data_IF_471002879904
#
_entry.id   IF_471002879904
#
_cell.length_a   1.000
_cell.length_b   1.000
_cell.length_c   1.000
_cell.angle_alpha   90.00
_cell.angle_beta   90.00
_cell.angle_gamma   90.00
#
_symmetry.space_group_name_H-M   'P 1'
#
loop_
_entity.id
_entity.type
_entity.pdbx_description
1 polymer ?
#
# COMPACT_ATOMS: atom_id res chain seq x y z
N UNK A 1 -31.75 -28.86 -3.99
CA UNK A 1 -31.47 -28.02 -3.19
C UNK A 1 -29.27 -27.50 -3.05
N UNK A 2 -29.35 -27.37 -4.20
CA UNK A 2 -27.79 -27.23 -4.89
C UNK A 2 -27.36 -25.77 -4.91
N UNK A 3 -28.48 -24.77 -4.87
CA UNK A 3 -28.01 -23.59 -4.93
C UNK A 3 -27.51 -22.13 -3.47
N UNK A 4 -27.69 -23.37 -2.80
CA UNK A 4 -26.88 -22.40 -1.32
C UNK A 4 -25.78 -22.80 -1.36
N UNK A 5 -25.37 -24.01 -1.60
CA UNK A 5 -23.84 -23.93 -1.57
C UNK A 5 -22.95 -23.19 -2.79
N UNK A 6 -23.40 -23.11 -3.52
CA UNK A 6 -22.48 -22.45 -4.97
C UNK A 6 -22.89 -20.47 -4.28
N UNK A 7 -23.74 -20.24 -3.60
CA UNK A 7 -23.98 -19.20 -3.68
C UNK A 7 -23.04 -18.73 -2.28
N UNK A 8 -23.26 -19.69 -1.25
CA UNK A 8 -22.16 -19.21 -0.07
C UNK A 8 -20.52 -19.99 -0.63
N UNK A 9 -20.13 -20.20 -1.58
CA UNK A 9 -18.89 -20.46 -2.19
C UNK A 9 -18.66 -19.35 -2.33
N UNK A 10 -19.43 -18.40 -3.78
CA UNK A 10 -19.33 -17.05 -4.31
C UNK A 10 -19.40 -16.03 -3.37
N UNK A 11 -20.06 -15.83 -2.18
CA UNK A 11 -19.73 -14.63 -1.24
C UNK A 11 -18.36 -15.33 -0.51
N UNK A 12 -18.27 -15.92 0.19
CA UNK A 12 -17.08 -16.50 0.48
C UNK A 12 -15.62 -16.32 -0.42
N UNK A 13 -15.49 -16.50 -1.30
CA UNK A 13 -14.57 -15.79 -2.62
C UNK A 13 -14.54 -14.88 -3.06
N UNK A 14 -15.52 -14.01 -3.20
CA UNK A 14 -15.74 -12.66 -3.18
C UNK A 14 -15.29 -11.99 -2.07
N UNK A 15 -16.04 -12.00 -0.83
CA UNK A 15 -15.30 -11.42 0.69
C UNK A 15 -13.67 -11.51 0.80
N UNK A 16 -13.24 -12.88 0.67
CA UNK A 16 -11.84 -13.59 0.33
C UNK A 16 -11.23 -12.56 -0.49
N UNK A 17 -11.49 -12.45 -1.41
CA UNK A 17 -10.75 -11.71 -2.74
C UNK A 17 -10.79 -9.95 -2.16
N UNK A 18 -11.51 -9.32 -1.22
CA UNK A 18 -12.09 -7.86 -1.27
C UNK A 18 -11.34 -7.79 -0.58
N UNK A 19 -11.24 -8.48 1.03
CA UNK A 19 -10.55 -8.39 2.12
C UNK A 19 -8.57 -8.23 2.00
N UNK A 20 -8.46 -9.20 0.67
CA UNK A 20 -7.00 -9.12 0.16
C UNK A 20 -6.52 -8.41 -0.23
N UNK A 21 -7.77 -7.80 -1.42
CA UNK A 21 -7.76 -6.40 -2.19
C UNK A 21 -7.31 -4.92 -1.58
N UNK A 22 -8.37 -5.02 -0.64
CA UNK A 22 -8.22 -3.79 0.56
C UNK A 22 -6.79 -3.95 1.24
N UNK A 23 -6.48 -5.08 2.02
CA UNK A 23 -5.74 -5.28 2.75
C UNK A 23 -4.08 -4.38 1.74
N UNK A 24 -4.18 -4.98 0.40
CA UNK A 24 -3.25 -4.53 -0.28
C UNK A 24 -3.38 -3.23 -0.58
N UNK A 25 -3.90 -2.80 -0.75
CA UNK A 25 -4.28 -1.15 -1.15
C UNK A 25 -3.98 -0.10 -0.45
N UNK A 26 -4.32 -0.34 1.00
CA UNK A 26 -4.22 0.14 2.16
C UNK A 26 -2.97 0.22 2.65
N UNK A 27 -2.10 -0.91 2.18
CA UNK A 27 -1.05 -1.68 2.60
C UNK A 27 0.43 -0.69 1.89
N UNK A 28 0.11 -0.75 0.47
CA UNK A 28 1.43 -0.25 -0.49
C UNK A 28 0.62 0.69 -1.58
N UNK A 29 1.33 2.05 -1.06
CA UNK A 29 1.01 3.30 -2.01
C UNK A 29 2.24 3.57 -3.45
N UNK A 30 2.50 3.39 -4.40
CA UNK A 30 2.67 3.71 -4.80
C UNK A 30 2.78 5.47 -5.72
N UNK A 31 4.37 5.87 -5.51
CA UNK A 31 4.71 7.46 -5.39
C UNK A 31 5.44 7.63 -6.36
N UNK A 32 5.08 8.66 -7.27
CA UNK A 32 6.79 9.03 -8.68
C UNK A 32 7.52 10.05 -7.80
N UNK A 33 8.43 10.13 -7.95
CA UNK A 33 9.41 11.07 -7.39
C UNK A 33 9.89 12.44 -8.17
N UNK A 34 9.66 13.61 -7.38
CA UNK A 34 9.44 14.61 -8.43
C UNK A 34 10.90 15.61 -7.93
N UNK A 35 11.69 16.08 -8.72
CA UNK A 35 12.77 16.37 -8.17
C UNK A 35 13.71 15.78 -8.29
N UNK A 36 15.08 17.13 -8.10
CA UNK A 36 16.37 15.94 -7.82
C UNK A 36 16.75 16.23 -5.94
N UNK A 37 16.27 16.61 -5.28
CA UNK A 37 16.25 16.27 -3.82
C UNK A 37 16.89 15.29 -3.15
N UNK A 38 16.32 14.00 -3.40
CA UNK A 38 16.67 12.53 -3.13
C UNK A 38 17.91 12.40 -3.87
N UNK A 39 18.53 12.69 -4.80
CA UNK A 39 20.01 12.28 -5.14
C UNK A 39 20.94 12.11 -4.37
N UNK A 40 21.87 10.91 -4.46
CA UNK A 40 21.57 10.01 -5.52
C UNK A 40 20.84 8.72 -4.76
N UNK A 41 19.80 8.77 -4.07
CA UNK A 41 19.50 7.83 -3.71
C UNK A 41 17.92 7.46 -4.44
N UNK A 42 17.39 8.45 -4.90
CA UNK A 42 16.60 8.36 -5.82
C UNK A 42 16.69 9.04 -6.88
N UNK A 43 15.80 8.93 -8.06
CA UNK A 43 16.02 9.79 -9.77
C UNK A 43 14.67 10.18 -9.18
N UNK A 44 14.82 11.42 -10.46
CA UNK A 44 13.63 12.11 -10.85
C UNK A 44 12.80 11.04 -11.61
N UNK A 45 11.60 11.46 -11.68
CA UNK A 45 10.41 10.47 -11.79
C UNK A 45 10.49 8.91 -11.96
N UNK A 46 11.64 8.52 -10.80
CA UNK A 46 11.43 7.32 -10.16
C UNK A 46 10.04 6.66 -9.43
N UNK A 47 9.60 5.71 -9.78
CA UNK A 47 8.50 5.18 -8.81
C UNK A 47 8.93 4.48 -7.92
N UNK A 48 8.32 4.54 -6.61
CA UNK A 48 8.30 3.49 -5.44
C UNK A 48 7.54 3.31 -4.40
N UNK A 49 7.47 2.34 -4.38
CA UNK A 49 6.01 1.58 -3.55
C UNK A 49 6.90 1.72 -1.91
N UNK A 50 5.27 2.47 -1.26
CA UNK A 50 5.68 3.03 0.28
C UNK A 50 5.03 1.82 0.75
N UNK A 51 5.86 1.67 1.99
CA UNK A 51 4.71 0.51 2.98
C UNK A 51 4.43 1.31 3.68
N UNK A 52 3.00 1.55 3.64
CA UNK A 52 2.22 2.35 5.09
C UNK A 52 2.02 1.43 6.41
N UNK A 53 1.86 0.75 6.16
CA UNK A 53 1.89 -0.30 7.83
C UNK A 53 2.81 -0.47 8.57
N UNK A 54 4.33 -0.11 8.02
CA UNK A 54 5.27 0.30 8.64
C UNK A 54 5.07 0.93 9.89
N UNK A 55 4.32 2.36 9.48
CA UNK A 55 4.63 3.32 10.77
C UNK A 55 3.38 3.05 11.98
N UNK A 56 2.35 1.84 11.34
CA UNK A 56 1.64 1.02 12.65
C UNK A 56 2.25 0.35 13.84
N UNK A 57 3.61 -0.45 12.88
CA UNK A 57 4.56 -1.12 14.23
C UNK A 57 5.74 0.06 14.49
N UNK A 58 6.29 0.60 13.73
CA UNK A 58 7.64 1.47 14.42
C UNK A 58 7.36 2.90 14.17
N UNK A 59 8.04 3.64 14.89
CA UNK A 59 8.16 5.01 14.17
C UNK A 59 8.94 5.29 13.25
N UNK A 60 9.41 6.12 12.40
CA UNK A 60 10.65 6.59 11.54
C UNK A 60 11.79 6.32 12.72
N UNK A 61 12.61 5.74 12.06
CA UNK A 61 14.13 5.91 12.36
C UNK A 61 15.36 6.82 11.74
N UNK A 62 16.60 7.23 12.34
CA UNK A 62 17.37 7.27 11.23
C UNK A 62 17.83 6.77 10.43
N UNK A 63 17.65 7.44 9.23
CA UNK A 63 18.40 6.64 7.73
C UNK A 63 17.03 6.37 6.60
N UNK A 64 15.61 6.10 7.67
CA UNK A 64 14.45 5.95 6.99
C UNK A 64 14.32 7.16 5.77
N UNK A 65 13.52 6.58 4.41
CA UNK A 65 13.05 7.23 3.68
C UNK A 65 11.57 7.68 3.93
N UNK A 66 11.18 8.96 4.24
CA UNK A 66 9.59 9.31 4.79
C UNK A 66 8.84 9.63 3.64
N UNK A 67 7.61 9.46 3.28
CA UNK A 67 6.84 10.65 2.60
C UNK A 67 5.87 11.23 3.68
N UNK A 68 5.44 12.55 3.88
CA UNK A 68 4.81 12.95 4.74
C UNK A 68 4.07 14.23 3.82
N UNK A 69 3.07 15.09 4.60
CA UNK A 69 1.97 15.78 3.86
C UNK A 69 2.41 17.21 3.40
N UNK A 70 2.87 17.83 3.18
CA UNK A 70 3.58 19.10 3.10
C UNK A 70 2.71 20.20 4.22
N UNK A 71 3.38 20.56 4.85
CA UNK A 71 3.05 21.77 6.16
C UNK A 71 2.62 22.72 5.13
N UNK A 72 2.03 22.91 4.93
CA UNK A 72 1.08 24.39 4.47
C UNK A 72 0.96 25.00 5.88
#
# INVERSE_FOLDING_TARGET
MKRSHLAREIVETIALTLIIFLVIRFAIQSYRVEGVSMLPGLHDNEYVLVNKISYLFHAPERGDVIVFHFPL
#
